data_IF_493576812353
#
_entry.id   IF_493576812353
#
_cell.length_a   1.000
_cell.length_b   1.000
_cell.length_c   1.000
_cell.angle_alpha   90.00
_cell.angle_beta   90.00
_cell.angle_gamma   90.00
#
_symmetry.space_group_name_H-M   'P 1'
#
loop_
_entity.id
_entity.type
_entity.pdbx_description
1 polymer ?
#
# COMPACT_ATOMS: atom_id res chain seq x y z
N UNK A 1 23.12 -8.08 4.27
CA UNK A 1 22.79 -7.77 2.68
C UNK A 1 24.02 -6.71 2.34
N UNK A 2 24.07 -6.95 1.08
CA UNK A 2 24.84 -5.37 0.58
C UNK A 2 23.53 -4.63 0.04
N UNK A 3 23.78 -3.18 0.79
CA UNK A 3 22.46 -2.30 0.73
C UNK A 3 22.97 -1.64 -0.62
N UNK A 4 21.50 -2.11 -1.38
CA UNK A 4 21.18 -0.88 -2.86
C UNK A 4 20.30 0.11 -2.78
N UNK A 5 20.66 0.66 -3.64
CA UNK A 5 20.24 1.92 -3.55
C UNK A 5 19.35 2.52 -4.38
N UNK A 6 19.18 4.23 -5.09
CA UNK A 6 18.31 4.09 -5.88
C UNK A 6 18.80 4.07 -7.53
N UNK A 7 20.00 3.80 -7.78
CA UNK A 7 20.32 3.11 -8.86
C UNK A 7 20.08 2.41 -9.45
N UNK A 8 20.05 1.06 -8.40
CA UNK A 8 19.75 -0.53 -8.56
C UNK A 8 18.29 -0.31 -8.54
N UNK A 9 17.26 0.57 -7.95
CA UNK A 9 16.17 0.56 -8.23
C UNK A 9 15.73 0.83 -9.30
N UNK A 10 16.14 1.94 -10.21
CA UNK A 10 16.26 2.50 -11.37
C UNK A 10 16.54 1.04 -12.62
N UNK A 11 17.61 0.79 -12.55
CA UNK A 11 18.16 -0.60 -13.10
C UNK A 11 16.94 -2.17 -12.82
N UNK A 12 16.77 -2.41 -11.51
CA UNK A 12 16.16 -3.93 -11.52
C UNK A 12 14.82 -3.37 -11.03
N UNK A 13 14.05 -2.58 -11.29
CA UNK A 13 12.87 -2.03 -11.35
C UNK A 13 12.19 -1.13 -12.65
N UNK A 14 12.88 0.09 -12.52
CA UNK A 14 12.08 0.55 -13.52
C UNK A 14 12.40 0.52 -14.93
N UNK A 15 13.57 0.56 -15.46
CA UNK A 15 13.93 0.12 -16.65
C UNK A 15 13.37 -1.05 -17.04
N UNK A 16 13.19 -2.22 -16.10
CA UNK A 16 12.78 -3.65 -16.44
C UNK A 16 10.85 -3.36 -16.59
N UNK A 17 9.99 -2.07 -16.21
CA UNK A 17 8.88 -1.95 -16.34
C UNK A 17 8.16 -2.83 -15.22
N UNK A 18 8.78 -3.17 -14.43
CA UNK A 18 7.85 -4.21 -12.88
C UNK A 18 7.89 -3.09 -12.04
N UNK A 19 8.18 -1.70 -12.12
CA UNK A 19 7.09 -0.92 -11.28
C UNK A 19 5.36 -1.09 -11.19
N UNK A 20 4.59 -1.37 -9.88
CA UNK A 20 3.44 -1.30 -9.77
C UNK A 20 2.90 -0.40 -9.38
N UNK A 21 3.66 0.75 -9.11
CA UNK A 21 3.20 2.45 -8.69
C UNK A 21 2.51 2.31 -7.37
N UNK A 22 3.05 1.38 -5.89
CA UNK A 22 2.33 1.27 -4.71
C UNK A 22 2.68 2.10 -3.75
N UNK A 23 3.65 2.97 -4.44
CA UNK A 23 3.50 4.41 -3.71
C UNK A 23 4.44 4.20 -2.42
N UNK A 24 5.41 2.80 -1.94
CA UNK A 24 5.98 2.60 -0.97
C UNK A 24 7.51 3.43 -1.31
N UNK A 25 7.90 4.15 -2.25
CA UNK A 25 9.46 4.47 -2.56
C UNK A 25 8.71 6.72 -2.55
N UNK A 26 7.23 6.48 -2.98
CA UNK A 26 6.61 8.36 -2.69
C UNK A 26 6.77 8.98 -1.88
N UNK A 27 6.64 10.10 -1.50
CA UNK A 27 7.19 10.66 0.11
C UNK A 27 8.22 10.03 0.91
N UNK A 28 8.85 9.37 0.74
CA UNK A 28 9.92 8.74 1.52
C UNK A 28 11.32 10.21 1.37
N UNK A 29 11.03 10.73 0.08
CA UNK A 29 12.30 11.96 -0.39
C UNK A 29 11.50 12.49 -1.31
N UNK A 30 11.83 13.72 -1.75
CA UNK A 30 11.66 14.85 -2.54
C UNK A 30 11.89 14.39 -4.35
N UNK A 31 13.10 13.57 -4.18
CA UNK A 31 12.59 12.45 -5.87
C UNK A 31 11.80 11.77 -6.37
N UNK A 32 11.12 10.81 -5.47
CA UNK A 32 9.95 10.15 -6.08
C UNK A 32 8.80 10.91 -6.57
N UNK A 33 7.88 10.83 -7.81
CA UNK A 33 6.01 10.84 -7.64
C UNK A 33 5.95 10.03 -8.43
N UNK A 34 4.21 9.63 -7.81
CA UNK A 34 3.62 8.96 -8.28
C UNK A 34 3.45 9.88 -9.56
N UNK A 35 3.02 8.72 -10.69
CA UNK A 35 2.30 9.38 -12.33
C UNK A 35 1.92 8.20 -13.15
N UNK A 36 0.68 8.56 -12.98
CA UNK A 36 -0.59 7.57 -14.23
C UNK A 36 -0.08 6.39 -13.56
N UNK A 37 0.01 5.59 -12.54
CA UNK A 37 -0.04 4.35 -11.87
C UNK A 37 0.81 3.77 -11.87
N UNK A 38 2.36 4.50 -12.07
CA UNK A 38 3.34 4.35 -12.07
C UNK A 38 4.67 5.19 -11.02
N UNK A 39 5.49 4.85 -10.68
CA UNK A 39 6.75 6.19 -10.33
C UNK A 39 7.41 6.49 -10.82
N UNK A 40 7.77 7.91 -11.17
CA UNK A 40 8.88 8.37 -11.46
C UNK A 40 9.71 9.22 -10.36
N UNK A 41 11.04 8.42 -10.81
CA UNK A 41 12.50 9.30 -10.09
C UNK A 41 12.51 10.53 -11.32
N UNK A 42 12.46 11.62 -10.32
CA UNK A 42 12.66 13.11 -10.67
C UNK A 42 14.14 13.62 -10.73
N UNK A 43 14.97 13.31 -9.91
CA UNK A 43 16.43 14.06 -10.05
C UNK A 43 17.24 12.60 -9.47
N UNK A 44 18.54 12.51 -10.18
CA UNK A 44 19.48 11.61 -9.68
C UNK A 44 19.50 11.55 -8.65
N UNK A 45 20.14 10.46 -8.06
CA UNK A 45 20.34 10.41 -6.41
C UNK A 45 21.90 9.35 -6.27
N UNK A 46 22.56 10.00 -5.84
CA UNK A 46 24.15 9.37 -5.45
C UNK A 46 24.33 8.23 -4.04
N UNK A 47 23.21 8.49 -3.24
CA UNK A 47 23.45 7.34 -2.22
C UNK A 47 23.03 5.84 -2.57
N UNK A 48 24.21 5.48 -1.63
CA UNK A 48 24.46 3.89 -2.45
C UNK A 48 23.63 3.29 -1.42
N UNK A 49 23.17 3.17 -0.89
CA UNK A 49 21.60 2.45 0.14
C UNK A 49 20.60 3.39 0.40
N UNK A 50 19.63 3.04 0.19
CA UNK A 50 18.10 3.64 0.61
C UNK A 50 16.82 2.89 0.39
N UNK A 51 15.93 3.64 1.42
CA UNK A 51 14.60 2.68 1.81
C UNK A 51 13.88 2.98 0.31
N UNK A 52 14.13 3.58 -0.19
CA UNK A 52 13.48 3.25 -2.14
C UNK A 52 13.59 2.12 -2.53
N UNK A 53 14.69 1.10 -2.20
CA UNK A 53 14.98 -0.02 -2.51
C UNK A 53 14.26 -1.19 -2.02
N UNK A 54 15.04 -0.67 -0.56
CA UNK A 54 14.92 -1.63 0.62
C UNK A 54 13.25 -1.73 0.92
N UNK A 55 12.17 -1.05 0.39
CA UNK A 55 10.72 -1.32 0.51
C UNK A 55 10.38 -1.73 -1.08
N UNK A 56 10.67 -1.73 -1.53
CA UNK A 56 10.34 -2.14 -2.88
C UNK A 56 9.92 -3.39 -3.13
N UNK A 57 8.36 -3.81 -3.26
CA UNK A 57 8.15 -5.14 -3.24
C UNK A 57 8.47 -5.85 -4.39
N UNK A 58 9.33 -5.17 -6.07
CA UNK A 58 9.74 -5.36 -7.22
C UNK A 58 10.61 -5.63 -7.08
N UNK A 59 12.17 -5.55 -6.07
CA UNK A 59 13.57 -5.30 -6.11
C UNK A 59 13.39 -6.39 -5.01
N UNK A 60 14.56 -6.95 -4.77
CA UNK A 60 14.89 -8.18 -3.93
C UNK A 60 13.68 -8.30 -2.83
N UNK A 61 13.19 -9.33 -2.50
CA UNK A 61 12.72 -9.28 -1.64
C UNK A 61 12.65 -10.97 -0.99
N UNK A 62 13.32 -11.14 -0.04
CA UNK A 62 13.18 -12.59 1.17
C UNK A 62 11.87 -12.97 1.26
N UNK A 63 11.34 -13.57 0.88
CA UNK A 63 9.71 -14.44 1.35
C UNK A 63 9.98 -15.36 2.37
N UNK A 64 11.09 -15.81 2.48
CA UNK A 64 11.59 -16.73 3.68
C UNK A 64 11.86 -15.88 4.66
N UNK A 65 12.63 -14.94 5.04
CA UNK A 65 12.83 -14.14 6.11
C UNK A 65 11.50 -13.41 6.22
N UNK A 66 10.67 -12.82 5.64
CA UNK A 66 9.77 -12.53 6.13
C UNK A 66 8.14 -13.64 6.78
N UNK A 67 8.27 -14.39 6.10
CA UNK A 67 7.41 -16.06 6.45
C UNK A 67 7.87 -16.65 7.93
N UNK A 68 9.41 -16.06 7.88
CA UNK A 68 9.76 -16.54 9.33
C UNK A 68 9.26 -15.75 10.59
N UNK A 69 9.58 -14.21 10.10
CA UNK A 69 9.38 -13.38 11.23
C UNK A 69 8.03 -13.12 11.45
N UNK A 70 7.25 -13.22 10.60
CA UNK A 70 6.05 -13.13 10.65
C UNK A 70 5.02 -14.07 11.09
N UNK A 71 5.59 -15.00 10.32
CA UNK A 71 4.63 -16.43 10.82
C UNK A 71 5.60 -17.43 12.06
N UNK A 72 6.52 -17.74 11.93
CA UNK A 72 7.47 -18.26 12.40
C UNK A 72 7.93 -19.18 11.89
N UNK A 73 7.54 -19.13 10.44
CA UNK A 73 7.62 -20.49 9.51
C UNK A 73 7.84 -20.46 8.23
N UNK A 74 8.60 -21.20 7.62
CA UNK A 74 9.78 -21.03 5.84
C UNK A 74 8.21 -20.39 5.19
N UNK A 75 8.47 -19.95 3.76
CA UNK A 75 7.55 -19.71 3.02
C UNK A 75 7.31 -20.81 2.25
N UNK A 76 6.29 -21.36 2.34
CA UNK A 76 5.24 -22.95 2.03
C UNK A 76 5.08 -22.57 0.28
N UNK A 77 4.80 -20.95 -0.34
CA UNK A 77 4.32 -21.20 -1.65
C UNK A 77 2.85 -21.64 -1.76
N UNK A 78 2.17 -21.98 -0.82
CA UNK A 78 0.74 -22.10 -1.25
C UNK A 78 -0.10 -21.25 -1.78
N UNK A 79 -1.32 -21.33 -2.07
CA UNK A 79 -2.12 -20.21 -2.80
C UNK A 79 -2.66 -19.02 -1.93
N UNK A 80 -2.71 -19.79 -0.25
CA UNK A 80 -3.55 -19.11 0.61
C UNK A 80 -2.27 -18.31 1.79
N UNK A 81 -1.08 -18.94 1.64
CA UNK A 81 -0.21 -18.47 2.40
C UNK A 81 -0.82 -19.31 3.94
N UNK A 82 0.18 -18.73 5.01
CA UNK A 82 -0.25 -18.93 6.18
C UNK A 82 -1.26 -18.16 6.79
N UNK A 83 -2.29 -19.43 7.16
CA UNK A 83 -3.43 -19.25 8.15
C UNK A 83 -4.00 -19.31 9.20
N UNK A 84 -3.98 -18.65 10.76
CA UNK A 84 -4.58 -18.92 11.99
C UNK A 84 -6.67 -19.58 11.07
N UNK A 85 -6.97 -18.81 10.70
CA UNK A 85 -8.59 -19.15 10.79
C UNK A 85 -8.86 -18.50 9.88
N UNK A 86 -9.72 -18.92 9.22
CA UNK A 86 -10.82 -18.72 7.73
C UNK A 86 -12.44 -18.57 8.33
N UNK A 87 -12.72 -17.00 8.05
CA UNK A 87 -14.14 -16.68 7.95
C UNK A 87 -14.62 -16.72 6.83
N UNK A 88 -15.98 -16.33 7.13
CA UNK A 88 -17.22 -15.72 6.31
C UNK A 88 -17.31 -14.42 6.89
N UNK A 89 -17.59 -13.48 6.74
CA UNK A 89 -17.87 -12.12 7.47
C UNK A 89 -18.87 -11.01 6.10
N UNK A 90 -19.48 -10.03 7.34
CA UNK A 90 -20.22 -9.19 6.92
C UNK A 90 -19.91 -7.98 7.73
N UNK A 91 -20.21 -6.83 7.16
CA UNK A 91 -20.47 -5.26 7.83
C UNK A 91 -21.85 -5.74 8.57
N UNK A 92 -21.92 -5.62 9.72
CA UNK A 92 -22.70 -5.64 10.84
C UNK A 92 -23.84 -4.00 10.89
N UNK A 93 -24.70 -3.61 11.50
CA UNK A 93 -25.64 -2.71 11.76
C UNK A 93 -24.81 -1.47 12.39
N UNK A 94 -24.12 -1.63 13.07
CA UNK A 94 -22.92 -0.70 13.82
C UNK A 94 -21.67 -0.13 12.67
N UNK A 95 -21.78 -0.53 11.67
CA UNK A 95 -20.89 -0.10 10.91
C UNK A 95 -21.27 0.80 10.28
N UNK A 96 -20.21 2.11 9.46
CA UNK A 96 -20.92 3.24 9.09
C UNK A 96 -21.53 2.82 7.64
N UNK A 97 -22.90 3.71 7.31
CA UNK A 97 -23.49 3.92 6.36
C UNK A 97 -22.97 3.85 4.84
N UNK A 98 -22.58 3.21 4.12
CA UNK A 98 -21.90 3.40 2.85
C UNK A 98 -22.31 2.38 1.54
N UNK A 99 -22.07 2.76 0.75
CA UNK A 99 -22.44 1.84 -0.61
C UNK A 99 -20.83 0.85 -0.70
N UNK A 100 -21.23 -0.45 -0.16
CA UNK A 100 -20.14 -1.06 -0.32
C UNK A 100 -20.59 -2.71 -1.62
N UNK A 101 -19.37 -2.27 -1.84
CA UNK A 101 -19.57 -3.35 -3.39
C UNK A 101 -19.61 -4.91 -2.76
N UNK A 102 -18.86 -5.24 -2.20
CA UNK A 102 -18.66 -6.86 -1.26
C UNK A 102 -18.88 -6.52 0.53
N UNK A 103 -20.04 -6.44 0.93
CA UNK A 103 -20.18 -6.98 2.46
C UNK A 103 -19.63 -5.73 3.60
N UNK A 104 -18.69 -4.63 2.97
CA UNK A 104 -18.83 -4.05 3.82
C UNK A 104 -17.36 -4.11 5.07
N UNK A 105 -16.79 -5.59 5.01
CA UNK A 105 -16.19 -6.05 6.54
C UNK A 105 -14.69 -5.35 6.44
N UNK A 106 -14.11 -4.60 5.23
CA UNK A 106 -12.78 -4.00 5.61
C UNK A 106 -13.35 -2.74 5.89
N UNK A 107 -14.16 -1.84 5.62
CA UNK A 107 -14.30 -0.58 5.92
C UNK A 107 -15.16 -0.63 7.32
N UNK A 108 -15.82 -1.52 8.20
CA UNK A 108 -16.08 -1.88 8.90
C UNK A 108 -15.10 -2.41 10.15
N UNK A 109 -13.91 -3.07 9.77
CA UNK A 109 -12.97 -3.18 10.54
C UNK A 109 -11.73 -1.51 11.04
N UNK A 110 -11.77 -1.23 9.98
CA UNK A 110 -10.83 -0.22 10.06
C UNK A 110 -11.71 1.02 10.72
N UNK A 111 -13.06 1.26 10.46
CA UNK A 111 -13.91 2.15 11.13
C UNK A 111 -13.54 1.84 12.58
N UNK A 112 -14.46 0.57 12.95
CA UNK A 112 -14.30 -0.20 14.12
C UNK A 112 -12.86 0.29 15.12
N UNK A 113 -11.24 0.13 14.43
CA UNK A 113 -10.18 0.51 14.39
C UNK A 113 -9.67 1.76 15.68
N UNK A 114 -10.43 2.15 14.52
CA UNK A 114 -10.10 3.94 14.73
C UNK A 114 -11.14 4.38 15.72
N UNK A 115 -12.18 3.63 16.01
CA UNK A 115 -13.28 4.05 16.97
C UNK A 115 -12.75 3.80 18.35
N UNK A 116 -12.29 2.92 18.30
CA UNK A 116 -11.36 2.21 20.05
C UNK A 116 -10.14 2.10 19.98
N UNK A 117 -9.33 3.32 19.42
CA UNK A 117 -8.15 4.10 19.37
C UNK A 117 -7.09 2.64 19.08
N UNK A 118 -7.11 1.43 18.59
CA UNK A 118 -5.96 0.07 17.85
C UNK A 118 -5.73 1.24 17.11
N UNK A 119 -5.69 2.25 16.15
CA UNK A 119 -4.86 2.68 15.11
C UNK A 119 -5.70 5.02 15.47
N UNK A 120 -4.48 5.08 14.96
CA UNK A 120 -4.90 6.67 15.55
C UNK A 120 -4.77 7.28 13.68
N UNK A 121 -4.70 6.38 12.90
CA UNK A 121 -5.01 6.95 11.19
C UNK A 121 -4.81 5.97 10.28
N UNK A 122 -5.44 5.38 9.59
CA UNK A 122 -6.35 4.47 8.62
C UNK A 122 -5.83 5.45 6.79
N UNK A 123 -4.68 4.44 6.20
CA UNK A 123 -4.32 4.65 5.05
C UNK A 123 -5.30 3.43 4.20
N UNK A 124 -6.01 4.70 3.75
CA UNK A 124 -6.91 3.67 2.60
C UNK A 124 -6.75 4.57 1.06
N UNK A 125 -7.68 3.55 0.27
CA UNK A 125 -7.19 4.47 -1.20
C UNK A 125 -8.84 5.13 -1.52
N UNK A 126 -8.72 6.42 -1.90
CA UNK A 126 -9.75 6.55 -2.06
C UNK A 126 -9.84 6.79 -3.82
N UNK A 127 -10.21 8.11 -4.67
CA UNK A 127 -10.87 8.18 -6.14
C UNK A 127 -10.59 10.06 -5.97
N UNK A 128 -10.03 10.27 -7.20
CA UNK A 128 -10.23 11.50 -7.48
C UNK A 128 -10.47 11.15 -8.98
N UNK A 129 -12.08 11.95 -9.42
CA UNK A 129 -12.07 11.29 -10.40
C UNK A 129 -12.17 9.80 -11.30
N UNK A 130 -11.48 9.83 -12.08
CA UNK A 130 -10.81 8.07 -12.38
C UNK A 130 -9.85 7.31 -11.62
N UNK A 131 -9.47 8.49 -11.32
CA UNK A 131 -7.32 8.02 -10.62
C UNK A 131 -7.48 7.67 -9.64
N UNK A 132 -7.43 6.78 -8.94
CA UNK A 132 -6.44 6.34 -7.43
C UNK A 132 -5.82 7.56 -6.72
N UNK A 133 -6.42 7.86 -5.62
CA UNK A 133 -5.81 8.66 -4.85
C UNK A 133 -5.39 7.95 -3.42
N UNK A 134 -3.94 7.96 -2.43
CA UNK A 134 -3.60 7.48 -1.39
C UNK A 134 -4.31 8.51 -0.39
N UNK A 135 -5.25 7.87 1.22
CA UNK A 135 -5.93 8.85 1.68
C UNK A 135 -5.36 8.67 3.01
N UNK A 136 -4.94 9.46 3.76
CA UNK A 136 -5.04 9.74 5.19
C UNK A 136 -6.16 9.80 5.89
N UNK A 137 -6.52 8.64 6.84
CA UNK A 137 -8.32 9.09 7.28
C UNK A 137 -8.33 8.46 8.89
N UNK A 138 -8.63 9.94 8.98
CA UNK A 138 -8.19 9.55 10.69
C UNK A 138 -9.26 9.75 11.80
N UNK A 139 -10.88 9.71 11.59
CA UNK A 139 -11.91 9.51 11.80
C UNK A 139 -12.90 8.83 10.90
N UNK A 140 -13.43 7.59 11.99
CA UNK A 140 -14.59 6.63 11.74
C UNK A 140 -15.26 6.91 10.57
N UNK A 141 -16.56 8.13 10.36
CA UNK A 141 -17.25 8.20 9.74
C UNK A 141 -16.66 8.21 8.25
N UNK A 142 -15.05 8.83 7.99
CA UNK A 142 -14.62 9.74 6.47
C UNK A 142 -14.42 7.85 5.92
N UNK A 143 -14.38 6.64 6.84
CA UNK A 143 -13.45 5.85 6.36
C UNK A 143 -14.52 4.81 4.83
N UNK A 144 -15.77 5.21 4.97
CA UNK A 144 -16.81 4.89 3.77
C UNK A 144 -16.46 5.92 2.68
N UNK A 145 -16.25 6.90 2.43
CA UNK A 145 -15.65 7.25 1.36
C UNK A 145 -14.80 6.75 0.69
N UNK A 146 -13.91 5.93 0.93
CA UNK A 146 -12.70 5.13 0.66
C UNK A 146 -13.16 4.03 0.05
N UNK A 147 -14.44 3.72 0.22
CA UNK A 147 -14.89 2.44 0.12
C UNK A 147 -15.33 2.15 -1.40
N UNK A 148 -15.39 0.70 -1.66
CA UNK A 148 -15.31 0.73 -3.25
C UNK A 148 -13.89 -0.54 -3.94
N UNK A 149 -13.87 -0.87 -4.90
CA UNK A 149 -12.49 -1.58 -5.23
C UNK A 149 -12.08 -0.31 -6.01
N UNK A 150 -10.94 0.52 -6.35
CA UNK A 150 -9.96 0.79 -7.66
C UNK A 150 -9.38 -0.20 -8.44
N UNK A 151 -9.52 -0.06 -9.50
CA UNK A 151 -8.71 -1.19 -10.48
C UNK A 151 -7.65 -0.87 -11.64
N UNK A 152 -7.35 0.18 -10.98
CA UNK A 152 -5.71 0.95 -11.29
C UNK A 152 -4.83 1.20 -10.55
N UNK A 153 -2.98 1.19 -10.36
CA UNK A 153 -2.36 0.80 -9.75
C UNK A 153 -2.62 2.73 -8.79
N UNK A 154 -2.58 2.06 -7.26
CA UNK A 154 -2.92 3.42 -6.49
C UNK A 154 -1.87 3.50 -5.61
N UNK A 155 -1.28 4.70 -5.17
CA UNK A 155 0.32 5.23 -4.31
C UNK A 155 -0.32 4.80 -2.90
N UNK A 156 -0.84 4.08 -2.60
CA UNK A 156 -1.12 4.17 -1.47
C UNK A 156 -0.60 4.13 -0.26
N UNK A 157 0.92 3.38 -0.27
CA UNK A 157 1.41 3.61 0.64
C UNK A 157 2.25 5.12 0.57
N UNK A 158 2.30 6.33 -0.15
CA UNK A 158 2.66 7.22 -0.41
C UNK A 158 1.98 8.25 1.14
N UNK A 159 0.73 7.95 1.10
CA UNK A 159 0.09 8.55 2.03
C UNK A 159 0.68 7.69 4.21
N UNK A 160 1.23 6.66 3.99
CA UNK A 160 2.05 5.75 4.74
C UNK A 160 3.02 6.20 5.22
N UNK A 161 4.06 6.90 4.15
CA UNK A 161 4.92 7.29 4.19
C UNK A 161 4.67 8.55 4.93
N UNK A 162 3.78 9.88 4.41
CA UNK A 162 3.10 11.02 4.93
C UNK A 162 2.71 10.79 6.45
N UNK A 163 2.19 10.00 6.44
CA UNK A 163 1.66 9.95 7.57
C UNK A 163 2.60 9.46 9.13
N UNK A 164 3.50 8.74 8.77
CA UNK A 164 4.95 8.52 9.65
C UNK A 164 5.60 10.30 9.97
N UNK A 165 5.64 10.19 8.99
CA UNK A 165 6.53 11.73 8.76
C UNK A 165 5.99 12.80 9.45
N UNK A 166 4.37 12.39 9.60
CA UNK A 166 3.88 13.91 10.08
C UNK A 166 3.25 12.98 11.60
N UNK A 167 3.90 12.18 12.15
CA UNK A 167 4.01 11.56 13.88
C UNK A 167 2.96 10.39 14.24
N UNK A 168 2.24 10.38 12.94
CA UNK A 168 1.13 8.96 13.48
C UNK A 168 2.32 7.66 13.57
N UNK A 169 1.63 7.05 14.56
CA UNK A 169 2.47 6.16 15.60
C UNK A 169 1.34 4.76 15.48
N UNK A 170 0.11 4.82 15.61
CA UNK A 170 -0.76 3.65 15.29
C UNK A 170 -1.09 3.42 13.88
N UNK A 171 -0.83 3.36 13.07
CA UNK A 171 -1.17 3.65 11.04
C UNK A 171 -1.73 2.02 11.06
N UNK A 172 -3.33 2.22 10.52
CA UNK A 172 -3.64 1.28 10.03
C UNK A 172 -3.49 0.78 8.53
N UNK A 173 -3.23 -0.34 7.77
CA UNK A 173 -3.05 0.29 6.52
C UNK A 173 -3.89 -0.78 5.68
N UNK A 174 -4.30 -0.52 4.46
CA UNK A 174 -5.59 -1.40 3.68
C UNK A 174 -4.57 -1.95 2.31
N UNK A 175 -4.19 -2.73 2.04
CA UNK A 175 -3.00 -2.95 0.73
C UNK A 175 -3.55 -4.04 0.03
N UNK A 176 -3.26 -3.83 -1.12
CA UNK A 176 -3.20 -4.96 -2.00
C UNK A 176 -1.38 -6.32 -1.60
N UNK A 177 -1.41 -7.26 -2.58
CA UNK A 177 -0.05 -7.91 -1.64
C UNK A 177 0.51 -7.22 -2.05
N UNK A 178 1.31 -6.81 -3.27
CA UNK A 178 2.32 -5.89 -3.61
C UNK A 178 2.70 -4.40 -2.63
N UNK A 179 1.58 -4.13 -2.19
CA UNK A 179 1.31 -3.31 -0.88
C UNK A 179 1.71 -3.52 0.44
N UNK A 180 1.29 -4.58 0.88
CA UNK A 180 1.43 -5.43 2.09
C UNK A 180 2.80 -5.70 2.20
N UNK A 181 3.31 -6.91 1.07
CA UNK A 181 4.47 -7.22 0.99
C UNK A 181 5.83 -5.74 1.49
N UNK A 182 5.71 -4.79 0.45
CA UNK A 182 5.99 -3.82 0.89
C UNK A 182 6.22 -3.03 2.68
N UNK A 183 4.92 -2.89 2.85
CA UNK A 183 4.53 -2.80 4.32
C UNK A 183 5.22 -3.66 5.25
N UNK A 184 5.34 -5.10 4.93
CA UNK A 184 6.08 -6.15 5.71
C UNK A 184 7.72 -5.67 5.75
N UNK A 185 8.41 -5.44 4.24
CA UNK A 185 9.47 -4.84 4.25
C UNK A 185 9.83 -3.81 5.45
N UNK A 186 9.10 -2.75 5.31
CA UNK A 186 9.42 -1.30 5.74
C UNK A 186 9.16 -1.69 7.40
N UNK A 187 8.63 -2.94 8.20
CA UNK A 187 8.40 -3.02 9.26
C UNK A 187 9.80 -4.01 9.41
N UNK A 188 10.10 -4.83 8.87
CA UNK A 188 10.92 -5.40 9.16
C UNK A 188 12.53 -4.69 9.57
N UNK A 189 12.50 -3.42 8.94
CA UNK A 189 13.37 -2.36 9.40
C UNK A 189 14.89 -2.75 8.66
N UNK A 190 14.95 -3.01 7.22
CA UNK A 190 15.95 -4.06 6.48
C UNK A 190 17.19 -2.84 6.67
N UNK A 191 17.29 -1.79 6.82
CA UNK A 191 18.33 -0.27 6.63
C UNK A 191 18.97 -0.97 8.60
N UNK A 192 18.75 -1.44 9.05
CA UNK A 192 18.76 -1.49 10.60
C UNK A 192 18.82 0.00 11.49
N UNK A 193 17.71 0.55 11.12
CA UNK A 193 17.97 2.41 11.75
C UNK A 193 17.28 1.42 13.60
N UNK A 194 18.74 2.28 14.52
CA UNK A 194 18.68 1.96 15.95
C UNK A 194 16.93 2.81 16.32
N UNK A 195 16.75 3.98 15.64
CA UNK A 195 15.67 4.63 16.06
C UNK A 195 14.54 4.07 15.50
N UNK A 196 14.50 3.48 14.79
CA UNK A 196 12.70 3.13 14.10
C UNK A 196 12.08 2.38 15.05
N UNK A 197 10.76 3.05 15.15
CA UNK A 197 9.85 2.37 15.81
C UNK A 197 8.90 1.70 14.37
N UNK A 198 8.03 0.83 14.68
CA UNK A 198 6.97 0.37 13.40
C UNK A 198 5.90 1.00 13.95
N UNK A 199 5.61 1.94 12.85
CA UNK A 199 4.23 2.68 12.97
C UNK A 199 2.98 1.95 12.84
N UNK A 200 3.25 0.69 12.47
CA UNK A 200 1.95 0.16 11.46
C UNK A 200 1.41 -0.69 12.59
N UNK A 201 -0.22 -0.64 13.12
CA UNK A 201 -0.99 -1.30 13.97
C UNK A 201 -1.27 -2.47 13.29
N UNK A 202 -2.01 -2.42 12.32
CA UNK A 202 -2.89 -3.32 11.87
C UNK A 202 -2.86 -3.22 10.42
N UNK A 203 -3.03 -4.12 9.72
CA UNK A 203 -2.42 -4.44 8.16
C UNK A 203 -3.74 -5.40 7.47
N UNK A 204 -4.65 -5.19 6.82
CA UNK A 204 -5.68 -5.84 6.20
C UNK A 204 -5.25 -5.69 4.63
N UNK A 205 -5.03 -7.13 4.40
CA UNK A 205 -4.43 -7.35 2.79
C UNK A 205 -6.05 -7.39 1.85
N UNK A 206 -5.54 -6.93 1.16
CA UNK A 206 -7.07 -7.73 0.20
C UNK A 206 -6.41 -8.69 -1.34
N UNK A 207 -6.99 -9.76 -1.38
CA UNK A 207 -6.92 -10.41 -2.44
C UNK A 207 -7.07 -9.36 -3.99
N UNK A 208 -5.60 -9.75 -4.86
CA UNK A 208 -5.57 -9.46 -5.96
C UNK A 208 -4.80 -9.74 -7.19
N UNK A 209 -6.07 -10.07 -8.10
CA UNK A 209 -5.75 -10.65 -9.06
C UNK A 209 -5.31 -9.88 -10.57
N UNK A 210 -5.23 -8.53 -10.77
CA UNK A 210 -4.53 -7.76 -11.07
C UNK A 210 -4.37 -6.32 -11.10
N UNK A 211 -4.18 -5.41 -12.05
CA UNK A 211 -4.85 -3.80 -11.97
C UNK A 211 -5.04 -3.55 -13.37
N UNK A 212 -5.34 -2.76 -13.81
CA UNK A 212 -5.47 -1.81 -15.18
C UNK A 212 -4.60 -0.72 -15.25
N UNK A 213 -4.26 -1.09 -16.17
CA UNK A 213 -2.82 0.14 -16.90
C UNK A 213 -3.35 1.31 -17.10
N UNK A 214 -3.11 2.52 -16.08
CA UNK A 214 -3.78 3.49 -15.85
C UNK A 214 -4.14 4.18 -17.07
N UNK A 215 -3.15 4.22 -18.13
CA UNK A 215 -3.13 5.17 -19.47
C UNK A 215 -3.91 4.30 -20.26
N UNK A 216 -3.84 3.14 -20.30
CA UNK A 216 -4.92 2.22 -21.56
C UNK A 216 -6.47 2.49 -21.24
N UNK A 217 -6.59 2.42 -19.53
CA UNK A 217 -7.59 2.51 -18.98
C UNK A 217 -8.27 4.16 -19.68
N UNK A 218 -8.02 4.94 -18.85
CA UNK A 218 -8.05 6.24 -19.64
C UNK A 218 -8.56 6.69 -20.94
N UNK A 219 -7.61 5.77 -21.65
CA UNK A 219 -7.64 6.28 -23.29
C UNK A 219 -8.69 5.57 -23.72
N UNK A 220 -8.87 4.35 -23.34
CA UNK A 220 -10.24 3.59 -23.54
C UNK A 220 -11.57 4.62 -23.03
N UNK A 221 -11.54 4.97 -22.19
CA UNK A 221 -12.96 5.59 -21.54
C UNK A 221 -12.98 6.99 -22.31
N UNK A 222 -11.91 7.70 -22.34
CA UNK A 222 -11.96 9.21 -23.25
C UNK A 222 -12.74 8.94 -24.55
N UNK A 223 -12.41 7.56 -25.45
CA UNK A 223 -13.21 6.92 -26.55
C UNK A 223 -14.80 6.66 -26.45
N UNK A 224 -14.93 6.81 -25.25
CA UNK A 224 -16.54 6.37 -25.32
C UNK A 224 -17.80 6.91 -23.85
N UNK A 225 -17.02 8.06 -23.35
CA UNK A 225 -17.21 8.56 -22.37
C UNK A 225 -16.66 10.06 -22.39
N UNK A 226 -17.28 11.28 -22.24
CA UNK A 226 -17.55 12.54 -22.09
C UNK A 226 -16.47 12.36 -20.56
N UNK A 227 -15.28 12.28 -20.66
CA UNK A 227 -14.85 12.44 -19.03
C UNK A 227 -13.89 13.64 -18.62
N UNK A 228 -14.55 14.38 -19.13
CA UNK A 228 -13.95 16.00 -18.96
C UNK A 228 -15.64 16.34 -18.54
N UNK A 229 -16.65 16.08 -18.18
CA UNK A 229 -17.49 16.40 -16.80
C UNK A 229 -17.29 16.00 -15.78
#
# INVERSE_FOLDING_TARGET
>A
MQGFGPKELLEDVYQKDLCVGCGACVELCPYFRSHKGKTAMLFPCDLSQGRCYAYCPKAEVDLDELAVRYWGKDYEGNPIGHYVSVFKAQAGEKAPGGAFQAGGTVSALMAFALDQGIIDGAVLTDREGLLPVARLVTRSGEVVTCASSKYTAAPTLAALNRAVREGYRKIGVVGTPCQVTAVAQMRANPMDQDDFLDPVALVVGLFCTWALETRALTELLSKRLDIRK
#
